data_IF_719693223823
#
_entry.id   IF_719693223823
#
_cell.length_a   1.000
_cell.length_b   1.000
_cell.length_c   1.000
_cell.angle_alpha   90.00
_cell.angle_beta   90.00
_cell.angle_gamma   90.00
#
_symmetry.space_group_name_H-M   'P 1'
#
loop_
_entity.id
_entity.type
_entity.pdbx_description
1 polymer ?
#
# COMPACT_ATOMS: atom_id res chain seq x y z
N UNK A 1 32.10 -14.73 7.59
CA UNK A 1 30.83 -14.43 7.58
C UNK A 1 30.76 -13.02 7.79
N UNK A 2 30.79 -11.99 7.55
CA UNK A 2 30.43 -10.92 8.12
C UNK A 2 29.04 -10.76 8.73
N UNK A 3 29.06 -10.04 10.07
CA UNK A 3 27.51 -9.98 10.86
C UNK A 3 26.48 -9.06 10.29
N UNK A 4 26.64 -7.95 9.22
CA UNK A 4 25.99 -7.49 8.26
C UNK A 4 25.75 -8.21 7.35
N UNK A 5 26.40 -9.04 6.46
CA UNK A 5 25.87 -10.15 5.45
C UNK A 5 24.65 -11.01 5.93
N UNK A 6 24.73 -11.55 7.26
CA UNK A 6 23.69 -12.32 7.92
C UNK A 6 22.31 -11.41 8.06
N UNK A 7 22.59 -10.14 8.56
CA UNK A 7 21.60 -9.38 8.59
C UNK A 7 20.65 -9.21 7.68
N UNK A 8 21.24 -8.68 6.58
CA UNK A 8 20.87 -8.49 4.70
C UNK A 8 20.12 -9.37 4.94
N UNK A 9 20.92 -10.47 4.31
CA UNK A 9 20.07 -11.69 4.04
C UNK A 9 18.99 -12.27 4.96
N UNK A 10 18.33 -11.88 5.80
CA UNK A 10 17.45 -12.30 6.59
C UNK A 10 16.37 -10.71 6.34
N UNK A 11 16.83 -10.19 6.49
CA UNK A 11 15.89 -8.92 6.43
C UNK A 11 14.93 -8.35 5.47
N UNK A 12 16.21 -8.41 4.09
CA UNK A 12 15.40 -8.08 2.70
C UNK A 12 14.61 -9.01 2.37
N UNK A 13 14.43 -10.18 2.00
CA UNK A 13 13.35 -11.06 2.15
C UNK A 13 12.57 -10.80 3.24
N UNK A 14 11.99 -10.80 4.31
CA UNK A 14 10.84 -10.81 5.37
C UNK A 14 10.82 -9.01 4.69
N UNK A 15 11.17 -7.73 4.50
CA UNK A 15 10.38 -6.63 4.24
C UNK A 15 9.97 -7.08 3.08
N UNK A 16 10.76 -7.89 1.81
CA UNK A 16 9.90 -7.94 0.44
C UNK A 16 8.70 -8.33 1.16
N UNK A 17 8.41 -9.47 1.65
CA UNK A 17 7.03 -10.23 2.31
C UNK A 17 6.14 -9.52 2.78
N UNK A 18 6.38 -8.54 3.80
CA UNK A 18 5.78 -8.00 4.27
C UNK A 18 5.44 -7.03 3.13
N UNK A 19 5.89 -6.66 2.41
CA UNK A 19 5.41 -5.33 1.33
C UNK A 19 4.24 -5.95 0.12
N UNK A 20 4.76 -7.37 0.27
CA UNK A 20 4.18 -7.95 -1.13
C UNK A 20 2.48 -7.83 -0.52
N UNK A 21 2.22 -8.38 0.60
CA UNK A 21 1.14 -8.91 1.36
C UNK A 21 0.34 -7.24 1.36
N UNK A 22 0.80 -6.71 1.97
CA UNK A 22 0.48 -5.11 2.41
C UNK A 22 0.10 -4.61 1.26
N UNK A 23 0.43 -4.66 -0.15
CA UNK A 23 0.15 -4.35 -0.83
C UNK A 23 -0.88 -4.86 -1.99
N UNK A 24 -1.16 -6.28 -1.87
CA UNK A 24 -2.04 -7.33 -1.60
C UNK A 24 -3.61 -6.59 -1.13
N UNK A 25 -3.37 -6.40 0.59
CA UNK A 25 -4.19 -6.21 1.20
C UNK A 25 -4.85 -4.46 0.72
N UNK A 26 -3.83 -3.66 0.38
CA UNK A 26 -4.08 -2.44 -0.19
C UNK A 26 -5.22 -2.53 -1.32
N UNK A 27 -4.57 -2.97 -2.33
CA UNK A 27 -5.29 -3.60 -3.93
C UNK A 27 -6.65 -4.13 -3.17
N UNK A 28 -7.02 -4.64 -2.57
CA UNK A 28 -8.36 -5.49 -2.39
C UNK A 28 -9.33 -3.98 -1.78
N UNK A 29 -8.46 -3.42 -0.26
CA UNK A 29 -9.21 -2.10 0.32
C UNK A 29 -9.22 -1.50 -0.77
N UNK A 30 -8.79 -0.44 -1.70
CA UNK A 30 -9.19 -0.01 -2.68
C UNK A 30 -10.25 -0.18 -3.29
N UNK A 31 -10.14 -1.26 -4.51
CA UNK A 31 -10.87 -2.04 -5.29
C UNK A 31 -12.64 -1.77 -4.39
N UNK A 32 -12.48 -2.50 -2.75
CA UNK A 32 -13.95 -2.07 -2.62
C UNK A 32 -14.39 -0.74 -1.97
N UNK A 33 -13.42 0.46 -1.54
CA UNK A 33 -13.79 1.39 -1.40
C UNK A 33 -14.39 2.22 -2.59
N UNK A 34 -13.87 2.46 -3.99
CA UNK A 34 -14.42 2.59 -4.82
C UNK A 34 -15.69 2.16 -5.26
N UNK A 35 -15.59 0.47 -5.28
CA UNK A 35 -16.73 0.13 -5.50
C UNK A 35 -17.99 0.25 -4.70
N UNK A 36 -17.50 0.64 -3.66
CA UNK A 36 -19.16 1.00 -2.58
C UNK A 36 -18.97 2.76 -2.96
N UNK A 37 -18.15 3.42 -3.58
CA UNK A 37 -18.46 4.83 -3.83
C UNK A 37 -19.26 4.55 -5.69
N UNK A 38 -19.10 4.15 -6.51
CA UNK A 38 -19.75 3.88 -7.48
C UNK A 38 -21.54 3.74 -7.07
N UNK A 39 -21.67 2.62 -5.67
CA UNK A 39 -23.15 1.70 -5.63
C UNK A 39 -23.66 3.30 -5.03
N UNK A 40 -22.69 4.55 -3.93
CA UNK A 40 -23.62 5.20 -3.47
C UNK A 40 -23.99 6.47 -4.42
N UNK A 41 -23.08 6.59 -5.58
CA UNK A 41 -23.42 7.41 -6.73
C UNK A 41 -24.41 6.79 -7.78
N UNK A 42 -24.37 5.46 -7.63
CA UNK A 42 -26.07 4.99 -8.37
C UNK A 42 -27.21 5.12 -7.08
N UNK A 43 -27.11 5.04 -6.46
CA UNK A 43 -28.34 5.50 -5.14
C UNK A 43 -28.50 7.11 -5.36
N UNK A 44 -27.80 7.94 -5.04
CA UNK A 44 -28.29 9.17 -5.29
C UNK A 44 -28.98 9.45 -6.68
N UNK A 45 -28.19 9.20 -7.90
CA UNK A 45 -28.94 9.31 -9.10
C UNK A 45 -30.55 8.57 -9.08
N UNK A 46 -30.58 7.88 -8.83
CA UNK A 46 -32.15 6.88 -8.32
C UNK A 46 -32.80 7.83 -7.27
N UNK A 47 -32.37 9.07 -6.41
CA UNK A 47 -33.19 9.93 -5.89
C UNK A 47 -33.77 10.59 -6.66
N UNK A 48 -32.57 11.01 -7.41
CA UNK A 48 -32.69 12.32 -8.30
C UNK A 48 -34.06 12.02 -9.18
N UNK A 49 -33.46 10.71 -9.75
CA UNK A 49 -34.50 10.75 -10.83
C UNK A 49 -36.07 10.37 -9.85
N UNK A 50 -36.37 9.75 -9.08
CA UNK A 50 -37.19 9.85 -7.66
C UNK A 50 -37.81 10.98 -7.84
N UNK A 51 -36.94 12.29 -7.40
CA UNK A 51 -37.57 13.74 -6.96
C UNK A 51 -37.76 14.49 -8.25
N UNK A 52 -37.06 14.17 -9.52
CA UNK A 52 -37.81 14.65 -10.75
C UNK A 52 -38.48 14.30 -11.18
N UNK A 53 -39.40 12.63 -10.91
CA UNK A 53 -40.70 12.46 -10.96
C UNK A 53 -41.99 13.45 -10.32
N UNK A 54 -41.58 13.08 -8.63
CA UNK A 54 -42.29 13.63 -7.69
C UNK A 54 -42.55 15.02 -7.96
N UNK A 55 -41.87 15.83 -8.49
CA UNK A 55 -41.75 17.30 -8.83
C UNK A 55 -42.60 17.49 -10.36
N UNK A 56 -42.22 17.17 -11.60
CA UNK A 56 -42.65 17.30 -12.93
C UNK A 56 -43.56 16.47 -12.83
N UNK A 57 -43.87 15.16 -12.23
CA UNK A 57 -44.86 14.33 -13.21
C UNK A 57 -44.51 13.57 -14.15
N UNK A 58 -43.12 13.52 -14.62
CA UNK A 58 -42.48 13.30 -15.98
C UNK A 58 -40.91 12.43 -15.94
N UNK A 59 -40.59 11.33 -16.46
CA UNK A 59 -39.64 10.40 -16.17
C UNK A 59 -38.25 11.81 -17.25
N UNK A 60 -37.61 12.06 -16.75
CA UNK A 60 -36.12 12.75 -17.13
C UNK A 60 -35.93 11.92 -18.60
N UNK A 61 -34.91 12.50 -19.32
CA UNK A 61 -34.61 12.24 -20.71
C UNK A 61 -34.06 10.88 -20.83
N UNK A 62 -33.87 9.98 -21.85
CA UNK A 62 -33.32 8.66 -21.59
C UNK A 62 -31.63 9.43 -21.96
N UNK A 63 -30.56 8.99 -21.37
CA UNK A 63 -29.22 9.28 -21.96
C UNK A 63 -28.57 7.87 -21.63
N UNK A 64 -27.56 8.20 -23.03
CA UNK A 64 -26.69 7.20 -23.33
C UNK A 64 -24.99 7.93 -23.50
N UNK A 65 -24.62 8.08 -22.35
CA UNK A 65 -23.41 9.26 -22.53
C UNK A 65 -22.50 7.79 -22.02
N UNK A 66 -20.69 8.17 -22.66
CA UNK A 66 -20.10 6.72 -22.74
C UNK A 66 -19.81 6.42 -21.07
N UNK A 67 -19.90 7.09 -20.06
CA UNK A 67 -19.58 7.36 -18.63
C UNK A 67 -20.87 6.64 -17.80
N UNK A 68 -22.30 7.10 -18.46
CA UNK A 68 -23.62 6.67 -17.60
C UNK A 68 -24.75 6.27 -18.50
N UNK A 69 -24.90 5.41 -18.35
CA UNK A 69 -26.45 5.05 -19.13
C UNK A 69 -27.77 4.98 -18.26
N UNK A 70 -28.95 5.47 -18.63
CA UNK A 70 -30.17 5.97 -17.67
C UNK A 70 -31.26 5.31 -18.87
N UNK A 71 -32.02 4.34 -19.04
CA UNK A 71 -32.98 3.98 -19.81
C UNK A 71 -33.89 3.72 -18.92
N UNK A 72 -35.82 3.33 -19.47
CA UNK A 72 -36.53 3.33 -19.03
C UNK A 72 -37.50 2.13 -20.04
N UNK A 73 -37.71 1.08 -19.47
CA UNK A 73 -38.38 0.26 -20.14
C UNK A 73 -39.87 0.10 -19.27
N UNK A 74 -41.02 -0.18 -20.11
CA UNK A 74 -42.09 -0.41 -19.91
C UNK A 74 -42.30 -1.95 -18.98
N UNK A 75 -42.86 -2.04 -17.75
CA UNK A 75 -42.97 -3.47 -17.02
C UNK A 75 -44.41 -3.51 -16.54
N UNK A 76 -44.60 -4.74 -17.13
CA UNK A 76 -45.89 -5.26 -16.48
C UNK A 76 -46.00 -5.85 -15.39
N UNK A 77 -45.03 -6.21 -14.47
CA UNK A 77 -44.96 -6.47 -12.97
C UNK A 77 -45.14 -5.32 -12.20
N UNK A 78 -46.09 -5.94 -11.19
CA UNK A 78 -46.20 -4.72 -9.92
C UNK A 78 -45.33 -4.67 -9.07
N UNK A 79 -44.70 -5.54 -8.82
CA UNK A 79 -43.33 -5.89 -8.08
C UNK A 79 -41.86 -5.95 -8.90
N UNK A 80 -41.18 -5.33 -7.93
CA UNK A 80 -39.58 -5.62 -8.83
C UNK A 80 -39.09 -5.07 -7.52
N UNK A 81 -38.34 -5.73 -7.01
CA UNK A 81 -37.24 -5.42 -5.81
C UNK A 81 -35.75 -4.94 -6.59
N UNK A 82 -35.58 -3.84 -5.70
CA UNK A 82 -34.61 -3.06 -6.57
C UNK A 82 -33.38 -3.79 -6.84
N UNK A 83 -32.36 -4.13 -7.56
CA UNK A 83 -31.38 -4.90 -8.06
C UNK A 83 -30.09 -4.08 -8.54
N UNK A 84 -28.76 -3.91 -7.64
CA UNK A 84 -27.07 -3.68 -7.70
C UNK A 84 -26.42 -5.13 -8.79
N UNK A 85 -26.06 -4.80 -9.84
CA UNK A 85 -25.30 -5.98 -10.78
C UNK A 85 -24.41 -5.20 -11.24
N UNK A 86 -23.05 -5.76 -11.58
CA UNK A 86 -22.12 -5.78 -12.79
C UNK A 86 -22.62 -6.20 -13.74
N UNK A 87 -22.60 -5.15 -14.62
CA UNK A 87 -22.71 -6.12 -16.37
C UNK A 87 -21.64 -5.83 -17.51
N UNK A 88 -21.11 -6.95 -17.89
CA UNK A 88 -20.14 -6.42 -18.95
C UNK A 88 -20.69 -6.11 -20.14
N UNK A 89 -20.25 -4.57 -20.64
CA UNK A 89 -21.08 -4.13 -22.30
C UNK A 89 -19.43 -3.92 -22.94
N UNK A 90 -19.86 -4.67 -24.54
CA UNK A 90 -18.45 -4.53 -25.27
C UNK A 90 -18.77 -3.21 -25.94
N UNK A 91 -17.43 -2.66 -25.70
CA UNK A 91 -17.41 -1.66 -26.33
C UNK A 91 -16.43 -1.33 -27.13
N UNK A 92 -17.26 -0.72 -28.35
CA UNK A 92 -16.99 -1.28 -30.21
C UNK A 92 -15.74 0.07 -30.08
N UNK A 93 -15.54 0.76 -29.92
CA UNK A 93 -14.29 1.85 -30.04
C UNK A 93 -13.11 1.46 -29.55
N UNK A 94 -13.06 0.37 -28.63
CA UNK A 94 -11.96 -0.18 -27.55
C UNK A 94 -11.42 -1.33 -27.67
N UNK A 95 -12.49 -2.27 -28.35
CA UNK A 95 -12.37 -3.32 -29.04
C UNK A 95 -12.33 -4.05 -27.12
N UNK A 96 -12.93 -3.85 -26.17
CA UNK A 96 -13.08 -4.83 -24.92
C UNK A 96 -14.68 -4.38 -24.59
N UNK A 97 -14.50 -5.49 -23.34
CA UNK A 97 -15.03 -5.48 -22.19
C UNK A 97 -15.16 -4.87 -20.83
N UNK A 98 -16.15 -3.48 -20.93
CA UNK A 98 -16.16 -2.73 -19.59
C UNK A 98 -16.96 -3.13 -18.77
N UNK A 99 -16.83 -3.45 -17.48
CA UNK A 99 -17.73 -3.36 -16.41
C UNK A 99 -18.56 -2.28 -16.48
N UNK A 100 -19.77 -2.47 -16.43
CA UNK A 100 -20.62 -1.22 -15.47
C UNK A 100 -21.43 -1.83 -14.69
N UNK A 101 -21.56 -0.58 -13.37
CA UNK A 101 -22.45 -1.10 -12.54
C UNK A 101 -23.73 -0.40 -12.87
N UNK A 102 -24.54 -1.14 -12.41
CA UNK A 102 -25.98 -1.35 -12.56
C UNK A 102 -26.99 -1.20 -11.12
N UNK A 103 -27.71 -0.14 -11.33
CA UNK A 103 -29.03 -0.37 -10.74
C UNK A 103 -30.21 -0.35 -11.04
N UNK A 104 -31.31 -1.44 -11.19
CA UNK A 104 -32.72 -1.14 -11.38
C UNK A 104 -33.50 -1.58 -10.38
N UNK A 105 -34.70 -0.46 -10.39
CA UNK A 105 -35.50 -0.02 -9.56
C UNK A 105 -36.79 0.52 -10.45
N UNK A 106 -37.94 0.00 -9.74
CA UNK A 106 -39.26 0.52 -10.19
C UNK A 106 -39.96 1.92 -9.93
N UNK A 107 -40.59 2.51 -11.45
CA UNK A 107 -40.71 3.48 -11.23
C UNK A 107 -42.40 3.94 -11.72
N UNK A 108 -43.54 5.12 -11.15
CA UNK A 108 -44.21 4.56 -11.70
C UNK A 108 -44.97 5.88 -12.15
N UNK A 109 -45.22 6.60 -13.45
CA UNK A 109 -45.67 7.40 -14.08
C UNK A 109 -46.74 7.10 -14.61
N UNK A 110 -47.83 8.32 -14.07
CA UNK A 110 -49.24 7.98 -14.83
C UNK A 110 -50.20 7.03 -14.58
N UNK A 111 -49.68 6.29 -13.27
CA UNK A 111 -50.42 4.77 -13.28
C UNK A 111 -49.70 3.65 -14.49
N UNK A 112 -48.67 3.81 -14.99
CA UNK A 112 -48.06 2.66 -15.80
C UNK A 112 -46.72 2.82 -15.36
N UNK A 113 -46.35 1.30 -14.86
CA UNK A 113 -44.78 0.96 -14.19
C UNK A 113 -43.64 0.90 -14.92
N UNK A 114 -43.11 1.70 -14.73
CA UNK A 114 -41.58 1.25 -15.82
C UNK A 114 -40.55 0.78 -14.60
N UNK A 115 -39.53 0.01 -15.06
CA UNK A 115 -38.57 -0.14 -14.53
C UNK A 115 -37.12 0.90 -14.98
N UNK A 116 -36.65 1.48 -14.14
CA UNK A 116 -35.47 2.55 -14.30
C UNK A 116 -34.02 1.99 -14.39
N UNK A 117 -33.80 1.61 -15.31
CA UNK A 117 -32.25 1.22 -15.30
C UNK A 117 -31.03 2.31 -15.05
N UNK A 118 -30.13 2.32 -14.71
CA UNK A 118 -29.51 3.52 -14.23
C UNK A 118 -27.69 2.47 -14.25
N UNK A 119 -26.68 2.76 -15.46
CA UNK A 119 -25.75 2.30 -15.11
C UNK A 119 -24.73 3.43 -15.62
N UNK A 120 -23.49 2.88 -14.75
CA UNK A 120 -22.07 3.70 -14.39
C UNK A 120 -21.08 2.79 -15.20
N UNK A 121 -20.03 3.37 -15.76
CA UNK A 121 -19.29 2.62 -16.44
C UNK A 121 -18.44 2.88 -15.12
N UNK A 122 -17.12 1.07 -14.74
CA UNK A 122 -16.15 1.50 -13.72
C UNK A 122 -14.65 1.44 -14.02
N UNK A 123 -14.79 1.72 -15.27
CA UNK A 123 -13.40 1.66 -16.13
C UNK A 123 -12.97 3.41 -15.55
N UNK A 124 -13.28 4.44 -15.66
CA UNK A 124 -12.99 5.14 -14.83
C UNK A 124 -12.08 5.04 -13.62
N UNK A 125 -13.07 4.22 -12.33
CA UNK A 125 -13.12 3.56 -11.18
C UNK A 125 -11.63 2.77 -11.63
N UNK A 126 -11.24 1.92 -12.53
CA UNK A 126 -9.99 1.46 -12.38
C UNK A 126 -8.94 2.08 -12.77
N UNK A 127 -9.18 3.08 -13.75
CA UNK A 127 -8.12 3.87 -14.11
C UNK A 127 -6.92 4.78 -12.83
N UNK A 128 -8.23 5.06 -11.82
CA UNK A 128 -8.04 5.89 -10.73
C UNK A 128 -6.75 4.96 -9.78
N UNK A 129 -7.43 4.00 -9.98
CA UNK A 129 -7.23 2.44 -8.80
C UNK A 129 -5.24 2.63 -9.32
N UNK A 130 -5.56 2.36 -10.62
CA UNK A 130 -4.99 1.98 -11.44
C UNK A 130 -3.34 2.77 -11.08
N UNK A 131 -3.56 4.37 -11.46
CA UNK A 131 -2.94 5.34 -11.11
C UNK A 131 -2.15 5.45 -9.51
N UNK A 132 -3.29 5.69 -8.79
CA UNK A 132 -3.48 5.37 -7.28
C UNK A 132 -2.06 4.34 -6.54
N UNK A 133 -2.31 2.87 -7.25
CA UNK A 133 -1.48 1.81 -7.04
C UNK A 133 0.22 2.48 -7.71
N UNK A 134 0.05 2.91 -9.06
CA UNK A 134 1.94 3.11 -9.06
C UNK A 134 2.34 4.56 -8.22
N UNK A 135 1.28 5.27 -8.10
CA UNK A 135 2.18 6.53 -7.37
C UNK A 135 2.60 5.80 -6.24
N UNK A 136 1.31 5.24 -5.32
CA UNK A 136 1.60 4.74 -3.85
C UNK A 136 2.97 3.43 -4.26
N UNK A 137 3.19 2.99 -5.09
CA UNK A 137 4.15 2.24 -5.71
C UNK A 137 5.69 2.79 -5.63
N UNK A 138 5.71 3.52 -6.24
CA UNK A 138 6.39 4.40 -6.74
C UNK A 138 7.11 5.06 -5.03
N UNK A 139 6.68 5.69 -4.27
CA UNK A 139 6.62 6.31 -3.15
C UNK A 139 6.98 5.17 -2.33
N UNK A 140 6.52 4.08 -2.07
CA UNK A 140 7.22 3.33 -1.17
C UNK A 140 8.91 2.52 -1.39
N UNK A 141 8.89 2.30 -3.10
CA UNK A 141 9.94 2.01 -3.33
C UNK A 141 10.98 2.76 -3.28
N UNK A 142 11.06 4.33 -3.52
CA UNK A 142 11.77 5.67 -3.20
C UNK A 142 11.98 5.37 -1.80
N UNK A 143 11.16 5.63 -1.20
CA UNK A 143 11.00 5.43 0.88
C UNK A 143 12.25 3.71 0.90
N UNK A 144 11.98 3.17 0.44
CA UNK A 144 12.70 1.88 1.04
C UNK A 144 14.26 1.54 0.21
N UNK A 145 14.42 2.54 -1.05
CA UNK A 145 15.78 2.66 -1.36
C UNK A 145 16.63 3.63 -0.57
N UNK A 146 15.63 4.78 -0.29
CA UNK A 146 16.47 5.39 0.85
C UNK A 146 16.80 4.95 2.10
N UNK A 147 15.96 3.99 2.86
CA UNK A 147 16.04 3.73 4.18
C UNK A 147 17.53 2.31 3.91
N UNK A 148 17.50 1.75 2.87
CA UNK A 148 18.73 0.88 2.23
C UNK A 148 19.75 1.69 2.34
N UNK A 149 19.64 2.44 1.42
CA UNK A 149 21.11 3.45 1.35
C UNK A 149 21.63 4.20 2.46
N UNK A 150 20.76 4.51 3.82
CA UNK A 150 20.81 5.14 5.04
C UNK A 150 21.38 3.96 5.87
N UNK A 151 20.90 2.53 6.12
CA UNK A 151 21.14 1.96 7.09
C UNK A 151 22.77 1.27 6.60
N UNK A 152 22.80 1.04 5.12
CA UNK A 152 24.40 0.43 4.75
C UNK A 152 25.14 1.55 4.87
N UNK A 153 25.11 2.95 4.94
CA UNK A 153 25.75 3.84 5.28
C UNK A 153 26.07 3.59 7.19
N UNK A 154 24.87 4.15 7.59
CA UNK A 154 25.09 4.08 9.02
C UNK A 154 25.65 2.87 9.84
N UNK A 155 25.55 1.66 9.38
CA UNK A 155 25.83 0.11 9.55
C UNK A 155 27.30 0.26 9.38
N UNK A 156 27.65 0.57 8.16
CA UNK A 156 29.22 0.83 7.85
C UNK A 156 30.41 1.48 8.88
N UNK A 157 29.31 2.42 9.21
CA UNK A 157 30.09 3.50 10.19
C UNK A 157 30.71 3.23 11.44
N UNK A 158 29.13 2.85 11.75
CA UNK A 158 28.95 1.95 13.32
C UNK A 158 30.09 0.94 13.34
N UNK A 159 30.33 -0.37 12.69
CA UNK A 159 31.18 -1.31 12.56
C UNK A 159 32.72 -1.03 12.62
N UNK A 160 33.11 0.08 12.15
CA UNK A 160 34.25 0.44 11.70
C UNK A 160 35.33 0.57 13.06
N UNK A 161 34.90 0.95 14.19
CA UNK A 161 35.51 1.15 15.52
C UNK A 161 35.80 -0.39 15.88
N UNK A 162 34.30 -0.99 16.19
CA UNK A 162 34.57 -2.14 16.45
C UNK A 162 35.42 -3.38 15.86
N UNK A 163 35.38 -2.85 14.27
CA UNK A 163 36.59 -3.81 13.74
C UNK A 163 38.14 -3.75 14.01
N UNK A 164 38.32 -2.47 14.37
CA UNK A 164 39.14 -2.44 14.82
C UNK A 164 40.05 -2.56 15.88
N UNK A 165 39.31 -2.35 16.96
CA UNK A 165 39.19 -3.31 18.14
C UNK A 165 39.35 -4.71 18.02
N UNK A 166 38.21 -5.41 17.54
CA UNK A 166 38.94 -6.55 17.28
C UNK A 166 39.84 -6.80 16.69
N UNK A 167 40.19 -6.30 15.70
CA UNK A 167 41.89 -6.50 15.36
C UNK A 167 43.34 -6.71 15.61
N UNK A 168 43.22 -5.32 17.07
CA UNK A 168 44.03 -5.02 17.51
C UNK A 168 43.93 -6.09 18.57
N UNK A 169 42.90 -6.06 19.32
CA UNK A 169 42.63 -8.10 19.73
C UNK A 169 43.02 -9.35 19.55
N UNK A 170 43.11 -9.45 18.39
CA UNK A 170 43.66 -10.31 17.52
C UNK A 170 45.37 -10.43 17.19
N UNK A 171 45.71 -9.05 17.59
CA UNK A 171 46.95 -9.10 17.30
C UNK A 171 47.94 -9.19 18.66
N UNK A 172 46.89 -8.94 19.64
CA UNK A 172 47.66 -8.65 20.72
C UNK A 172 48.07 -10.14 21.76
N UNK A 173 49.30 -10.21 21.53
CA UNK A 173 50.04 -11.51 21.77
C UNK A 173 50.81 -10.84 23.42
N UNK A 174 50.12 -11.59 24.27
CA UNK A 174 50.20 -11.45 25.73
C UNK A 174 52.02 -11.51 26.11
N UNK A 175 52.55 -11.85 25.60
CA UNK A 175 53.83 -12.19 25.81
C UNK A 175 54.61 -10.26 25.41
N UNK A 176 54.05 -9.57 24.56
CA UNK A 176 54.35 -8.19 24.13
C UNK A 176 54.26 -7.10 25.02
N UNK A 177 54.89 -5.97 25.71
CA UNK A 177 54.52 -4.86 26.15
C UNK A 177 53.87 -3.79 25.52
N UNK A 178 53.17 -4.33 24.52
CA UNK A 178 52.93 -3.40 23.96
C UNK A 178 50.97 -2.65 24.10
N UNK A 179 51.31 -1.27 24.85
CA UNK A 179 50.03 -0.87 24.99
C UNK A 179 49.01 -1.02 24.17
N UNK A 180 47.76 -1.30 24.03
CA UNK A 180 46.62 -1.19 22.61
C UNK A 180 46.37 0.42 23.26
N UNK A 181 46.20 1.02 22.03
CA UNK A 181 45.91 2.25 21.81
C UNK A 181 44.03 2.15 20.87
N UNK A 182 43.17 2.31 21.97
CA UNK A 182 42.18 1.84 21.51
C UNK A 182 41.54 3.14 21.15
N UNK A 183 40.96 3.33 20.10
CA UNK A 183 40.49 4.55 19.15
C UNK A 183 38.97 5.21 19.83
N UNK A 184 39.08 6.44 19.87
CA UNK A 184 37.66 7.05 21.19
C UNK A 184 36.51 6.93 20.14
N UNK A 185 35.15 6.17 20.51
CA UNK A 185 34.51 6.44 20.24
C UNK A 185 33.17 7.03 20.43
N UNK A 186 31.98 7.09 19.85
CA UNK A 186 30.76 8.09 20.26
C UNK A 186 30.12 6.41 20.68
N UNK A 187 29.85 6.09 20.95
CA UNK A 187 29.00 4.72 21.06
C UNK A 187 28.94 3.98 22.51
N UNK A 188 28.38 4.09 23.27
CA UNK A 188 28.37 4.12 24.92
C UNK A 188 28.45 2.87 25.07
N UNK A 189 28.33 0.98 24.04
CA UNK A 189 28.79 0.08 24.18
C UNK A 189 30.04 -0.39 23.86
N UNK A 190 30.53 0.51 23.16
CA UNK A 190 32.42 0.48 23.16
C UNK A 190 33.38 1.10 23.73
N UNK A 191 32.63 2.37 24.42
CA UNK A 191 33.38 3.01 25.75
C UNK A 191 33.54 2.13 26.91
N UNK A 192 32.51 1.18 26.82
CA UNK A 192 32.26 0.50 28.34
C UNK A 192 32.89 -0.63 27.92
N UNK A 193 32.95 -1.10 26.56
CA UNK A 193 34.07 -2.27 25.75
C UNK A 193 35.36 -1.97 26.38
N UNK A 194 35.84 -1.04 25.88
CA UNK A 194 37.17 -0.03 26.06
C UNK A 194 37.58 -0.06 27.73
N UNK A 195 36.35 0.19 28.13
CA UNK A 195 36.82 0.71 29.72
C UNK A 195 36.85 -1.03 30.80
N UNK A 196 36.69 -2.08 30.02
CA UNK A 196 36.70 -3.08 30.65
C UNK A 196 38.25 -3.87 29.99
N UNK A 197 38.13 -3.75 29.00
CA UNK A 197 39.99 -4.31 28.35
C UNK A 197 41.07 -3.48 28.91
N UNK A 198 40.99 -1.99 29.05
CA UNK A 198 41.92 -1.37 30.07
C UNK A 198 42.05 -1.59 31.86
N UNK A 199 40.66 -2.28 32.23
CA UNK A 199 40.47 -2.43 33.77
C UNK A 199 41.37 -4.24 33.46
N UNK A 200 40.99 -5.29 32.89
CA UNK A 200 41.50 -6.20 32.55
C UNK A 200 42.97 -6.27 32.26
N UNK A 201 43.47 -5.39 31.61
CA UNK A 201 45.18 -5.37 31.25
C UNK A 201 45.48 -4.56 32.81
N UNK A 202 45.04 -3.78 33.09
CA UNK A 202 46.00 -3.12 34.98
C UNK A 202 45.55 -4.02 35.54
N UNK A 203 44.57 -4.71 35.99
CA UNK A 203 44.72 -6.27 36.77
C UNK A 203 45.86 -7.46 36.73
N UNK A 204 46.32 -7.44 34.99
CA UNK A 204 47.05 -8.69 34.78
C UNK A 204 48.60 -7.97 35.03
N UNK A 205 49.06 -6.86 34.88
CA UNK A 205 49.89 -5.76 35.00
C UNK A 205 50.36 -5.78 36.68
N UNK A 206 49.57 -5.75 37.66
CA UNK A 206 49.61 -5.85 38.89
C UNK A 206 49.68 -7.35 39.62
N UNK A 207 49.32 -8.38 38.89
CA UNK A 207 49.55 -9.24 39.34
C UNK A 207 50.50 -10.27 39.48
N UNK A 208 51.58 -10.11 38.22
CA UNK A 208 53.15 -9.91 37.95
C UNK A 208 54.57 -9.25 38.36
N UNK A 209 53.75 -8.06 38.95
CA UNK A 209 55.09 -7.44 39.82
C UNK A 209 54.36 -7.69 40.93
#
# INVERSE_FOLDING_TARGET
MKLIAKYNRVNIPITIGVLLISSIAYYFILHYVLLRQVDKDLRIEQQEILHHLSESGTLPETSNYKDQQIAFEPANDTKFEEKLSTEWVYNKNEDEEEPFRRIDFMVTQNGQNYIATVKKSEQQTEDIVRLILIITFSVIAILLFILFVSNRFLLGKLWEPFNHTLRQLKQFNLSSKNQIMLQPTNVDEFIELNNLDLCGIWLNNKLHN
#
